data_IF_272836458583
#
_entry.id   IF_272836458583
#
_cell.length_a   1.000
_cell.length_b   1.000
_cell.length_c   1.000
_cell.angle_alpha   90.00
_cell.angle_beta   90.00
_cell.angle_gamma   90.00
#
_symmetry.space_group_name_H-M   'P 1'
#
loop_
_entity.id
_entity.type
_entity.pdbx_description
1 polymer ?
#
# COMPACT_ATOMS: atom_id res chain seq x y z
N UNK A 1 -58.40 17.58 -40.56
CA UNK A 1 -59.29 17.38 -40.75
C UNK A 1 -59.40 15.95 -40.77
N UNK A 2 -60.67 14.95 -40.07
CA UNK A 2 -61.33 15.36 -39.09
C UNK A 2 -61.04 14.34 -37.94
N UNK A 3 -61.03 14.68 -36.33
CA UNK A 3 -62.30 14.51 -35.31
C UNK A 3 -62.81 13.13 -35.53
N UNK A 4 -62.97 12.62 -34.02
CA UNK A 4 -63.92 12.26 -33.79
C UNK A 4 -63.17 11.32 -32.17
N UNK A 5 -63.34 11.70 -30.84
CA UNK A 5 -63.95 11.90 -29.99
C UNK A 5 -64.97 11.29 -29.84
N UNK A 6 -64.95 10.91 -28.51
CA UNK A 6 -66.03 9.44 -27.77
C UNK A 6 -65.80 9.03 -26.45
N UNK A 7 -66.53 9.74 -25.54
CA UNK A 7 -66.49 10.10 -24.32
C UNK A 7 -67.36 8.97 -23.15
N UNK A 8 -68.01 9.10 -22.08
CA UNK A 8 -68.75 8.44 -20.93
C UNK A 8 -68.05 7.06 -20.52
N UNK A 9 -68.18 7.00 -19.50
CA UNK A 9 -69.07 7.38 -18.16
C UNK A 9 -68.95 7.00 -16.82
N UNK A 10 -68.44 7.42 -15.91
CA UNK A 10 -69.12 7.41 -14.58
C UNK A 10 -69.77 5.68 -13.94
N UNK A 11 -69.35 5.63 -12.34
CA UNK A 11 -69.93 5.33 -11.75
C UNK A 11 -68.96 5.06 -10.39
N UNK A 12 -69.67 6.17 -9.18
CA UNK A 12 -68.99 5.84 -7.93
C UNK A 12 -69.78 4.52 -7.04
N UNK A 13 -69.40 3.92 -6.76
CA UNK A 13 -69.74 3.72 -4.92
C UNK A 13 -69.43 3.45 -4.00
N UNK A 14 -69.18 3.98 -3.15
CA UNK A 14 -69.26 4.13 -1.77
C UNK A 14 -69.81 2.62 -1.24
N UNK A 15 -69.23 2.09 -0.27
CA UNK A 15 -69.86 1.37 1.11
C UNK A 15 -68.70 1.21 2.43
N UNK A 16 -68.95 2.08 3.43
CA UNK A 16 -68.53 1.71 4.48
C UNK A 16 -69.43 0.35 5.65
N UNK A 17 -68.59 -0.26 6.52
CA UNK A 17 -68.68 -0.45 7.62
C UNK A 17 -68.27 -1.39 7.98
N UNK A 18 -67.82 -1.65 9.74
CA UNK A 18 -67.30 -2.40 10.26
C UNK A 18 -67.74 -3.28 11.00
N UNK A 19 -67.46 -4.15 11.08
CA UNK A 19 -68.12 -5.60 12.62
C UNK A 19 -66.65 -6.09 13.35
N UNK A 20 -66.93 -5.74 14.42
CA UNK A 20 -66.68 -6.41 15.80
C UNK A 20 -67.08 -7.90 15.86
N UNK A 21 -66.24 -8.36 16.18
CA UNK A 21 -66.80 -9.81 16.49
C UNK A 21 -65.20 -9.89 17.37
N UNK A 22 -66.09 -10.54 19.22
CA UNK A 22 -64.99 -10.73 20.48
C UNK A 22 -65.43 -12.11 20.39
N UNK A 23 -63.47 -12.71 20.90
CA UNK A 23 -63.76 -13.66 22.07
C UNK A 23 -63.98 -14.95 22.11
N UNK A 24 -63.36 -16.00 21.74
CA UNK A 24 -63.55 -17.01 22.56
C UNK A 24 -62.01 -17.59 22.85
N UNK A 25 -62.01 -18.03 23.68
CA UNK A 25 -60.69 -18.37 24.26
C UNK A 25 -61.09 -19.88 24.40
N UNK A 26 -60.18 -21.07 24.14
CA UNK A 26 -60.24 -22.29 24.67
C UNK A 26 -58.37 -22.84 24.33
N UNK A 27 -58.45 -23.15 25.64
CA UNK A 27 -56.85 -23.58 26.07
C UNK A 27 -56.73 -25.02 25.55
N UNK A 28 -55.71 -25.49 24.63
CA UNK A 28 -55.21 -26.47 24.28
C UNK A 28 -54.23 -26.37 24.24
N UNK A 29 -53.27 -27.50 25.25
CA UNK A 29 -51.96 -27.41 25.79
C UNK A 29 -51.54 -28.57 24.83
N UNK A 30 -50.34 -28.18 23.72
CA UNK A 30 -49.96 -29.35 23.01
C UNK A 30 -48.19 -29.05 23.07
N UNK A 31 -47.54 -29.56 24.02
CA UNK A 31 -46.12 -29.48 23.77
C UNK A 31 -45.34 -30.05 22.46
N UNK A 32 -45.19 -29.23 22.02
CA UNK A 32 -44.70 -30.13 20.48
C UNK A 32 -43.29 -29.14 20.58
N UNK A 33 -41.94 -29.53 21.08
CA UNK A 33 -40.59 -29.02 20.73
C UNK A 33 -40.43 -29.68 19.42
N UNK A 34 -40.63 -28.62 18.31
CA UNK A 34 -39.72 -28.48 17.14
C UNK A 34 -38.62 -27.57 17.44
N UNK A 35 -37.49 -28.71 17.56
CA UNK A 35 -36.10 -28.10 17.26
C UNK A 35 -35.69 -27.69 15.57
N UNK A 36 -36.42 -26.66 15.50
CA UNK A 36 -35.36 -25.84 14.01
C UNK A 36 -34.24 -25.89 14.54
N UNK A 37 -32.88 -26.64 14.22
CA UNK A 37 -31.50 -26.37 14.12
C UNK A 37 -31.52 -25.12 13.12
N UNK A 38 -31.81 -24.18 13.54
CA UNK A 38 -30.86 -22.53 13.00
C UNK A 38 -29.56 -22.90 12.59
N UNK A 39 -29.17 -23.60 11.03
CA UNK A 39 -28.02 -23.72 10.62
C UNK A 39 -27.45 -21.97 10.78
N UNK A 40 -26.86 -22.24 11.34
CA UNK A 40 -25.93 -20.79 11.28
C UNK A 40 -24.99 -20.81 10.20
N UNK A 41 -25.51 -20.49 9.23
CA UNK A 41 -24.70 -20.16 7.93
C UNK A 41 -23.54 -19.27 8.24
N UNK A 42 -22.23 -19.21 8.37
CA UNK A 42 -21.45 -18.16 8.45
C UNK A 42 -21.75 -17.11 7.51
N UNK A 43 -21.88 -16.25 8.18
CA UNK A 43 -22.10 -14.96 7.96
C UNK A 43 -20.82 -14.23 7.41
N UNK A 44 -20.26 -14.57 6.37
CA UNK A 44 -18.46 -14.10 5.65
C UNK A 44 -18.93 -12.64 5.63
N UNK A 45 -18.16 -12.11 6.71
CA UNK A 45 -18.14 -10.77 7.40
C UNK A 45 -17.46 -9.78 5.47
N UNK A 46 -18.56 -9.59 4.94
CA UNK A 46 -17.93 -8.33 3.69
C UNK A 46 -16.89 -7.32 4.10
N UNK A 47 -15.75 -7.11 3.04
CA UNK A 47 -14.98 -6.31 2.60
C UNK A 47 -15.48 -4.50 3.25
N UNK A 48 -14.80 -4.09 4.52
CA UNK A 48 -14.96 -2.88 5.05
C UNK A 48 -14.64 -1.94 4.27
N UNK A 49 -15.23 -0.46 3.91
CA UNK A 49 -14.72 0.87 3.60
C UNK A 49 -14.41 1.90 4.77
N UNK A 50 -13.01 1.88 4.76
CA UNK A 50 -12.73 3.08 5.94
C UNK A 50 -12.44 4.67 5.41
N UNK A 51 -12.71 5.37 6.24
CA UNK A 51 -12.54 6.70 5.83
C UNK A 51 -11.11 7.05 5.80
N UNK A 52 -10.27 6.14 6.49
CA UNK A 52 -8.92 6.12 6.47
C UNK A 52 -8.07 5.77 5.42
N UNK A 53 -8.39 3.94 5.38
CA UNK A 53 -8.52 2.89 4.32
C UNK A 53 -9.08 3.27 3.27
N UNK A 54 -9.17 2.20 2.08
CA UNK A 54 -10.07 2.40 1.20
C UNK A 54 -10.67 1.23 1.01
N UNK A 55 -10.12 0.51 1.28
CA UNK A 55 -10.79 -1.16 1.95
C UNK A 55 -10.03 -1.97 2.73
N UNK A 56 -10.86 -2.53 3.37
CA UNK A 56 -10.08 -3.21 4.84
C UNK A 56 -10.88 -4.52 4.94
N UNK A 57 -9.77 -5.85 5.15
CA UNK A 57 -10.36 -6.92 5.34
C UNK A 57 -10.78 -7.20 7.22
N UNK A 58 -12.15 -7.28 7.29
CA UNK A 58 -12.33 -7.35 8.15
C UNK A 58 -11.96 -8.60 9.47
N UNK A 59 -11.31 -9.76 9.02
CA UNK A 59 -11.01 -11.06 9.00
C UNK A 59 -9.72 -10.95 9.33
N UNK A 60 -9.06 -12.04 10.32
CA UNK A 60 -7.81 -12.41 10.77
C UNK A 60 -7.42 -13.32 8.83
N UNK A 61 -6.13 -13.04 8.51
CA UNK A 61 -5.87 -12.90 7.53
C UNK A 61 -4.16 -13.97 6.98
N UNK A 62 -4.29 -14.50 6.53
CA UNK A 62 -2.88 -15.62 6.07
C UNK A 62 -2.05 -15.07 5.75
N UNK A 63 -2.23 -13.68 4.38
CA UNK A 63 -1.20 -13.02 4.19
C UNK A 63 -1.08 -11.75 4.68
N UNK A 64 -0.03 -11.15 5.28
CA UNK A 64 -0.16 -9.86 5.49
C UNK A 64 0.69 -8.68 4.35
N UNK A 65 0.35 -7.81 4.39
CA UNK A 65 0.92 -6.60 3.33
C UNK A 65 1.03 -5.56 3.75
N UNK A 66 2.19 -5.16 3.32
CA UNK A 66 2.50 -3.61 4.03
C UNK A 66 2.99 -2.46 2.41
N UNK A 67 2.76 -1.56 2.94
CA UNK A 67 2.97 -0.33 1.77
C UNK A 67 3.54 0.72 2.82
N UNK A 68 4.62 1.28 2.23
CA UNK A 68 5.44 2.36 2.60
C UNK A 68 6.34 3.71 1.45
N UNK A 69 6.48 4.69 1.60
CA UNK A 69 7.65 5.50 0.96
C UNK A 69 9.10 5.63 2.00
N UNK A 70 9.63 6.20 0.80
CA UNK A 70 11.48 6.22 1.33
C UNK A 70 11.60 7.19 2.11
N UNK A 71 10.47 8.37 2.53
CA UNK A 71 10.66 8.88 3.43
C UNK A 71 9.61 8.12 5.37
N UNK A 72 8.88 7.58 4.82
CA UNK A 72 8.54 7.24 6.18
C UNK A 72 8.24 4.98 5.79
N UNK A 73 9.63 4.46 6.59
CA UNK A 73 9.73 2.85 6.14
C UNK A 73 8.54 2.58 7.35
N UNK A 74 8.36 3.03 8.54
CA UNK A 74 6.45 2.52 9.06
C UNK A 74 5.87 2.60 8.40
N UNK A 75 5.38 3.45 7.41
CA UNK A 75 4.32 3.03 6.72
C UNK A 75 2.73 4.13 7.60
N UNK A 76 3.15 4.35 8.42
CA UNK A 76 1.84 4.73 9.72
C UNK A 76 2.01 6.59 9.61
N UNK A 77 3.22 7.17 9.32
CA UNK A 77 3.22 8.18 9.02
C UNK A 77 2.89 9.17 7.77
N UNK A 78 2.62 10.81 7.64
CA UNK A 78 2.35 11.08 6.50
C UNK A 78 3.33 12.13 6.08
N UNK A 79 4.51 11.69 5.22
CA UNK A 79 5.62 12.59 4.92
C UNK A 79 5.42 13.70 4.05
N UNK A 80 5.73 14.64 4.23
CA UNK A 80 5.48 15.78 2.89
C UNK A 80 6.47 15.70 2.10
N UNK A 81 6.00 15.75 0.83
CA UNK A 81 6.94 15.55 -0.32
C UNK A 81 6.55 17.42 -1.47
N UNK A 82 7.49 17.29 -1.88
CA UNK A 82 7.29 19.09 -2.63
C UNK A 82 7.16 18.84 -4.09
N UNK A 83 6.65 19.61 -5.17
CA UNK A 83 7.23 19.50 -6.27
C UNK A 83 8.39 19.36 -7.60
N UNK A 84 8.48 18.56 -8.22
CA UNK A 84 10.11 18.32 -8.41
C UNK A 84 10.75 17.20 -8.20
N UNK A 85 9.93 16.61 -6.43
CA UNK A 85 10.89 15.77 -5.71
C UNK A 85 10.62 14.39 -6.00
N UNK A 86 11.16 13.35 -6.20
CA UNK A 86 10.85 12.03 -6.13
C UNK A 86 10.52 11.25 -5.00
N UNK A 87 9.44 10.24 -5.55
CA UNK A 87 8.94 9.46 -4.40
C UNK A 87 9.40 7.80 -5.28
N UNK A 88 9.52 7.21 -3.85
CA UNK A 88 9.52 5.77 -3.96
C UNK A 88 8.56 4.80 -3.23
N UNK A 89 7.91 4.28 -3.30
CA UNK A 89 7.31 3.28 -2.93
C UNK A 89 7.48 1.99 -2.58
N UNK A 90 7.09 1.38 -1.37
CA UNK A 90 7.75 -0.12 -1.37
C UNK A 90 6.83 -1.27 -0.77
N UNK A 91 6.62 -2.03 -1.15
CA UNK A 91 5.37 -2.83 -0.84
C UNK A 91 6.20 -4.29 -0.46
N UNK A 92 5.57 -4.88 0.55
CA UNK A 92 6.04 -6.33 1.23
C UNK A 92 4.63 -7.50 1.62
N UNK A 93 4.97 -8.50 1.41
CA UNK A 93 4.08 -9.30 1.79
C UNK A 93 4.85 -10.61 2.57
N UNK A 94 3.90 -11.00 3.19
CA UNK A 94 4.42 -12.23 4.14
C UNK A 94 4.20 -13.56 3.79
N UNK A 95 3.51 -13.86 2.82
CA UNK A 95 2.95 -14.73 1.90
C UNK A 95 3.52 -14.63 0.45
N UNK A 96 3.46 -15.45 -0.49
CA UNK A 96 3.62 -15.44 -1.95
C UNK A 96 2.08 -14.97 -2.49
N UNK A 97 2.04 -13.99 -3.33
CA UNK A 97 1.18 -13.12 -3.24
C UNK A 97 0.90 -12.36 -4.90
N UNK A 98 0.09 -12.29 -5.32
CA UNK A 98 -0.62 -11.24 -6.42
C UNK A 98 -0.60 -9.76 -5.26
N UNK A 99 -0.19 -8.64 -5.59
CA UNK A 99 0.19 -7.46 -5.49
C UNK A 99 -0.73 -6.51 -6.33
N UNK A 100 -1.76 -5.78 -6.18
CA UNK A 100 -2.10 -4.73 -6.71
C UNK A 100 -1.85 -3.11 -5.97
N UNK A 101 -1.17 -2.48 -6.34
CA UNK A 101 -0.62 -1.19 -5.78
C UNK A 101 -1.67 0.44 -6.73
N UNK A 102 -2.23 1.22 -5.67
CA UNK A 102 -2.86 2.11 -6.54
C UNK A 102 -2.67 3.36 -6.06
N UNK A 103 -2.44 4.57 -6.61
CA UNK A 103 -2.15 5.74 -5.75
C UNK A 103 -3.31 7.04 -5.95
N UNK A 104 -3.94 7.42 -4.67
CA UNK A 104 -5.20 7.73 -4.81
C UNK A 104 -4.66 9.52 -4.87
N UNK A 105 -4.87 10.44 -5.41
CA UNK A 105 -4.52 11.90 -5.68
C UNK A 105 -5.91 13.02 -4.58
N UNK A 106 -5.61 14.25 -4.07
CA UNK A 106 -6.40 14.92 -3.41
C UNK A 106 -7.74 14.62 -3.90
N UNK A 107 -7.47 15.23 -5.49
CA UNK A 107 -8.76 15.65 -6.67
C UNK A 107 -9.39 13.89 -6.33
N UNK A 108 -9.20 13.03 -5.72
CA UNK A 108 -9.77 11.40 -6.04
C UNK A 108 -9.23 10.86 -7.29
N UNK A 109 -8.31 11.36 -7.83
CA UNK A 109 -7.57 10.49 -9.24
C UNK A 109 -6.99 9.44 -8.54
N UNK A 110 -7.28 8.52 -9.56
CA UNK A 110 -6.94 6.73 -9.15
C UNK A 110 -6.15 6.68 -10.47
N UNK A 111 -4.39 6.10 -9.90
CA UNK A 111 -3.62 5.41 -11.02
C UNK A 111 -3.21 4.14 -9.92
N UNK A 112 -3.08 3.34 -11.28
CA UNK A 112 -2.81 1.54 -11.09
C UNK A 112 -1.10 1.80 -11.00
N UNK A 113 -0.44 1.76 -10.36
CA UNK A 113 0.98 1.22 -10.09
C UNK A 113 1.18 -0.02 -10.61
N UNK A 114 0.70 -0.86 -10.08
CA UNK A 114 0.84 -2.64 -10.27
C UNK A 114 -0.50 -3.08 -9.72
N UNK A 115 -0.40 -3.90 -11.15
CA UNK A 115 0.40 -4.42 -11.97
C UNK A 115 0.47 -3.19 -13.40
N UNK A 116 1.70 -3.10 -14.34
CA UNK A 116 2.28 -2.06 -15.46
C UNK A 116 2.36 -2.56 -16.21
N UNK A 117 2.51 -2.24 -17.57
CA UNK A 117 3.35 -2.63 -18.57
C UNK A 117 4.70 -2.82 -18.71
N UNK A 118 5.38 -1.58 -17.90
CA UNK A 118 6.80 -1.67 -17.94
C UNK A 118 7.39 -3.05 -16.85
N UNK A 119 6.62 -3.62 -16.21
CA UNK A 119 6.66 -4.69 -15.31
C UNK A 119 6.34 -6.21 -16.52
N UNK A 120 5.89 -5.93 -17.70
CA UNK A 120 5.34 -6.78 -18.61
C UNK A 120 4.15 -7.35 -17.64
N UNK A 121 3.51 -6.59 -17.05
CA UNK A 121 2.04 -7.10 -16.52
C UNK A 121 2.05 -7.75 -14.97
N UNK A 122 3.76 -8.29 -14.56
CA UNK A 122 4.10 -9.08 -13.58
C UNK A 122 3.47 -8.64 -12.24
N UNK A 123 2.76 -9.00 -11.55
CA UNK A 123 2.48 -8.49 -10.31
C UNK A 123 2.80 -9.59 -8.95
N UNK A 124 3.01 -10.84 -9.22
CA UNK A 124 3.51 -11.74 -8.38
C UNK A 124 4.79 -11.63 -7.63
N UNK A 125 4.44 -11.47 -6.12
CA UNK A 125 5.54 -11.09 -5.20
C UNK A 125 5.82 -12.12 -4.47
N UNK A 126 7.14 -12.72 -4.05
CA UNK A 126 7.55 -13.84 -2.88
C UNK A 126 7.25 -13.23 -1.77
N UNK A 127 7.00 -14.26 -0.97
CA UNK A 127 6.65 -14.01 0.81
C UNK A 127 8.41 -13.37 1.13
N UNK A 128 8.05 -12.51 2.24
CA UNK A 128 9.23 -11.51 2.55
C UNK A 128 9.87 -11.04 1.64
N UNK A 129 9.90 -10.83 0.45
CA UNK A 129 10.38 -9.61 -0.47
C UNK A 129 9.92 -8.33 -0.44
N UNK A 130 10.60 -7.47 -0.25
CA UNK A 130 10.58 -6.00 -0.67
C UNK A 130 10.46 -5.40 -2.17
N UNK A 131 9.35 -5.14 -2.75
CA UNK A 131 9.34 -4.49 -4.23
C UNK A 131 9.51 -2.88 -3.97
N UNK A 132 10.36 -1.96 -4.68
CA UNK A 132 10.32 -1.22 -4.70
C UNK A 132 9.65 -0.24 -5.75
N UNK A 133 9.46 0.98 -6.18
CA UNK A 133 8.72 1.54 -7.37
C UNK A 133 8.99 2.62 -7.65
N UNK A 134 9.38 3.47 -8.19
CA UNK A 134 10.68 2.47 -9.06
C UNK A 134 11.46 2.24 -8.82
N UNK A 135 12.21 1.33 -9.29
CA UNK A 135 13.21 -0.06 -8.93
C UNK A 135 14.74 0.57 -9.86
N UNK A 136 15.87 0.39 -9.24
CA UNK A 136 17.15 0.80 -9.87
C UNK A 136 16.75 0.06 -11.28
N UNK A 137 17.05 0.94 -12.36
CA UNK A 137 16.76 0.69 -13.84
C UNK A 137 15.80 0.41 -14.50
N UNK A 138 14.41 0.93 -13.85
CA UNK A 138 13.01 1.09 -14.15
C UNK A 138 13.21 2.13 -15.18
N UNK A 139 13.02 2.22 -16.51
CA UNK A 139 12.64 3.21 -16.98
C UNK A 139 11.75 4.42 -16.72
N UNK A 140 11.28 4.56 -15.77
CA UNK A 140 10.58 5.89 -15.31
C UNK A 140 11.07 6.32 -14.10
N UNK A 141 10.31 7.29 -13.60
CA UNK A 141 10.41 7.75 -12.43
C UNK A 141 8.81 8.48 -11.81
N UNK A 142 8.86 8.65 -10.41
CA UNK A 142 7.69 9.39 -10.28
C UNK A 142 7.70 10.16 -9.54
N UNK A 143 8.09 11.31 -9.99
CA UNK A 143 7.97 12.71 -9.62
C UNK A 143 6.64 13.38 -9.16
N UNK A 144 7.02 13.93 -7.72
CA UNK A 144 6.14 14.87 -6.85
C UNK A 144 5.84 16.17 -8.20
N UNK A 145 4.37 15.91 -8.28
CA UNK A 145 3.21 17.29 -8.86
C UNK A 145 2.16 17.52 -7.96
N UNK A 146 1.75 18.96 -8.89
CA UNK A 146 0.01 18.95 -8.41
C UNK A 146 -0.72 17.93 -8.73
N UNK A 147 -1.45 17.83 -7.92
CA UNK A 147 -2.63 18.54 -6.68
C UNK A 147 -1.64 18.54 -5.42
N UNK A 148 -1.75 19.49 -4.92
CA UNK A 148 -1.38 19.79 -3.42
C UNK A 148 -2.68 18.83 -2.33
N UNK A 149 -2.12 18.42 -1.69
CA UNK A 149 -2.87 17.75 -0.24
C UNK A 149 -2.29 16.54 0.00
N UNK A 150 -3.01 15.69 0.57
CA UNK A 150 -3.08 14.26 0.86
C UNK A 150 -3.29 13.09 -0.03
N UNK A 151 -2.42 12.84 -0.05
CA UNK A 151 -2.53 11.21 -0.98
C UNK A 151 -2.50 9.82 -0.42
N UNK A 152 -3.25 8.95 -1.07
CA UNK A 152 -3.22 7.45 -0.52
C UNK A 152 -2.71 6.58 -1.26
N UNK A 153 -1.81 6.20 -0.85
CA UNK A 153 -1.09 4.56 -1.95
C UNK A 153 -1.46 3.50 -0.96
N UNK A 154 -2.68 2.76 -2.01
CA UNK A 154 -3.20 1.71 -1.55
C UNK A 154 -2.45 0.43 -2.05
N UNK A 155 -2.11 -0.68 -1.07
CA UNK A 155 -1.73 -1.84 -1.71
C UNK A 155 -2.82 -2.96 -1.39
N UNK A 156 -2.93 -3.65 -2.09
CA UNK A 156 -3.86 -5.00 -1.88
C UNK A 156 -3.08 -6.39 -2.60
N UNK A 157 -2.99 -7.32 -1.41
CA UNK A 157 -2.54 -8.48 -1.75
C UNK A 157 -3.65 -10.04 -1.24
N UNK A 158 -3.27 -10.91 -2.81
CA UNK A 158 -3.62 -11.60 -2.82
C UNK A 158 -3.13 -13.08 -2.88
N UNK A 159 -3.83 -14.34 -2.44
CA UNK A 159 -2.95 -15.65 -2.79
C UNK A 159 -3.45 -15.78 -3.96
N UNK A 160 -5.02 -15.64 -4.35
CA UNK A 160 -5.28 -15.71 -5.67
C UNK A 160 -4.93 -14.47 -6.30
N UNK A 161 -4.78 -14.65 -7.74
CA UNK A 161 -5.21 -13.16 -8.85
C UNK A 161 -6.14 -12.57 -8.85
N UNK A 162 -6.43 -11.53 -8.65
CA UNK A 162 -7.66 -11.11 -8.72
C UNK A 162 -8.05 -10.42 -10.11
N UNK A 163 -9.04 -10.89 -10.90
CA UNK A 163 -9.29 -9.72 -12.00
C UNK A 163 -10.18 -8.61 -11.59
N UNK A 164 -8.84 -7.71 -12.15
CA UNK A 164 -9.10 -6.23 -11.97
C UNK A 164 -9.77 -5.19 -13.54
N UNK A 165 -9.95 -6.37 -14.48
CA UNK A 165 -10.17 -5.53 -15.31
C UNK A 165 -11.34 -4.34 -15.53
N UNK A 166 -12.44 -4.50 -14.57
CA UNK A 166 -13.12 -3.30 -14.44
C UNK A 166 -12.87 -2.48 -13.97
N UNK A 167 -11.47 -2.58 -12.90
CA UNK A 167 -10.69 -1.50 -12.40
C UNK A 167 -9.84 -1.13 -13.70
N UNK A 168 -8.81 -1.56 -14.34
CA UNK A 168 -8.04 -0.99 -15.27
C UNK A 168 -7.74 -2.23 -16.36
N UNK A 169 -7.16 -2.06 -17.00
CA UNK A 169 -6.97 -3.24 -18.31
C UNK A 169 -5.45 -2.81 -18.63
N UNK A 170 -4.24 -4.11 -17.80
CA UNK A 170 -3.09 -4.07 -18.82
C UNK A 170 -3.17 -4.40 -19.10
N UNK A 171 -2.06 -4.19 -20.64
CA UNK A 171 -1.80 -4.26 -21.57
C UNK A 171 0.07 -4.74 -21.39
N UNK A 172 -0.11 -6.25 -21.41
CA UNK A 172 1.40 -6.67 -21.80
C UNK A 172 2.51 -6.15 -22.61
N UNK A 173 3.66 -5.74 -22.78
CA UNK A 173 4.56 -5.32 -23.58
C UNK A 173 4.13 -3.90 -24.20
N UNK A 174 3.20 -2.87 -23.31
CA UNK A 174 3.11 -1.54 -23.59
C UNK A 174 4.48 -0.70 -22.28
N UNK A 175 4.84 -0.41 -22.49
CA UNK A 175 5.99 0.73 -21.38
C UNK A 175 5.12 1.42 -21.13
N UNK A 176 4.03 1.19 -20.27
CA UNK A 176 3.15 2.31 -19.94
C UNK A 176 2.58 1.84 -18.57
N UNK A 177 1.86 2.87 -18.00
CA UNK A 177 0.76 2.50 -16.77
C UNK A 177 -0.86 2.18 -17.33
N UNK A 178 -1.33 1.44 -17.00
CA UNK A 178 -2.83 1.20 -17.41
C UNK A 178 -3.74 2.18 -17.29
N UNK A 179 -4.52 3.13 -17.46
CA UNK A 179 -5.25 3.80 -17.20
C UNK A 179 -6.58 3.23 -15.99
N UNK A 180 -6.96 3.88 -14.83
CA UNK A 180 -7.88 3.19 -14.31
C UNK A 180 -9.10 3.38 -15.24
N UNK A 181 -10.41 2.69 -15.03
CA UNK A 181 -11.72 3.16 -15.84
C UNK A 181 -12.37 4.39 -14.68
N UNK A 182 -12.95 5.05 -15.40
CA UNK A 182 -13.82 6.32 -14.96
C UNK A 182 -14.77 5.86 -13.59
N UNK A 183 -14.87 4.56 -13.90
CA UNK A 183 -16.60 3.67 -12.67
C UNK A 183 -15.72 3.66 -11.30
N UNK A 184 -14.45 3.67 -11.47
CA UNK A 184 -13.33 3.15 -10.17
C UNK A 184 -12.31 4.51 -10.27
N UNK A 185 -12.84 5.88 -10.04
CA UNK A 185 -11.94 7.30 -9.78
C UNK A 185 -12.84 7.28 -8.65
N UNK A 186 -11.99 7.78 -7.47
CA UNK A 186 -11.86 8.49 -6.34
C UNK A 186 -12.43 7.21 -5.66
N UNK A 187 -11.59 7.40 -4.19
CA UNK A 187 -11.60 6.31 -3.23
C UNK A 187 -12.38 5.32 -3.54
N UNK A 188 -14.27 6.17 -2.61
CA UNK A 188 -15.45 5.24 -2.38
C UNK A 188 -15.30 4.04 -3.74
N UNK A 189 -15.47 4.49 -5.00
CA UNK A 189 -15.28 4.10 -6.00
C UNK A 189 -14.46 2.83 -6.14
N UNK A 190 -13.41 3.14 -6.29
CA UNK A 190 -12.06 1.92 -6.00
C UNK A 190 -12.63 1.04 -5.03
N UNK A 191 -12.83 1.65 -3.99
CA UNK A 191 -13.19 0.39 -2.71
C UNK A 191 -14.40 -0.46 -3.23
N UNK A 192 -15.72 0.30 -3.80
CA UNK A 192 -16.54 -0.96 -4.23
C UNK A 192 -16.25 -1.54 -5.40
N UNK A 193 -15.39 -1.34 -6.44
CA UNK A 193 -14.50 -2.15 -7.41
C UNK A 193 -13.95 -3.00 -6.82
N UNK A 194 -13.04 -2.83 -5.86
CA UNK A 194 -12.09 -3.73 -5.14
C UNK A 194 -13.37 -4.80 -4.71
N UNK A 195 -14.34 -4.27 -3.24
CA UNK A 195 -15.10 -5.32 -3.04
C UNK A 195 -15.61 -6.28 -3.50
N UNK A 196 -15.89 -5.71 -4.66
CA UNK A 196 -16.78 -6.34 -6.11
C UNK A 196 -15.48 -7.59 -6.44
N UNK A 197 -14.07 -7.09 -6.75
CA UNK A 197 -13.05 -7.92 -7.18
C UNK A 197 -12.68 -9.14 -6.18
N UNK A 198 -12.52 -8.60 -5.03
CA UNK A 198 -12.15 -9.59 -3.51
C UNK A 198 -13.27 -10.34 -3.44
N UNK A 199 -14.25 -10.31 -3.43
CA UNK A 199 -15.86 -11.03 -2.86
C UNK A 199 -15.71 -12.10 -3.11
N UNK A 200 -15.24 -12.87 -4.45
CA UNK A 200 -15.24 -14.54 -5.17
C UNK A 200 -13.80 -15.34 -4.36
N UNK A 201 -13.38 -14.28 -3.68
CA UNK A 201 -12.32 -15.20 -2.97
C UNK A 201 -11.76 -15.59 -1.33
N UNK A 202 -11.62 -16.50 -0.94
CA UNK A 202 -11.86 -16.35 0.73
C UNK A 202 -10.73 -15.54 1.28
N UNK A 203 -11.97 -14.91 2.07
CA UNK A 203 -11.51 -13.66 3.05
C UNK A 203 -10.67 -13.83 3.69
N UNK A 204 -9.51 -15.11 3.87
CA UNK A 204 -8.43 -14.87 4.70
C UNK A 204 -7.26 -15.05 3.79
N UNK A 205 -7.37 -15.04 2.72
CA UNK A 205 -6.54 -15.26 1.47
C UNK A 205 -5.83 -13.73 0.88
N UNK A 206 -6.41 -12.39 1.23
CA UNK A 206 -6.22 -11.59 0.68
C UNK A 206 -6.11 -10.41 2.28
N UNK A 207 -5.34 -9.25 1.78
CA UNK A 207 -5.13 -8.23 3.22
C UNK A 207 -4.73 -7.16 1.93
N UNK A 208 -5.20 -5.74 2.97
CA UNK A 208 -4.77 -4.47 2.24
C UNK A 208 -4.04 -3.46 3.50
N UNK A 209 -3.44 -2.79 3.10
CA UNK A 209 -2.31 -1.99 3.26
C UNK A 209 -2.50 -0.48 2.83
N UNK A 210 -3.15 0.72 3.23
CA UNK A 210 -2.54 2.04 3.25
C UNK A 210 -1.43 3.10 3.56
N UNK A 211 -0.96 3.72 3.03
CA UNK A 211 0.52 4.65 3.40
C UNK A 211 -0.31 5.91 2.62
N UNK A 212 0.27 6.88 3.55
CA UNK A 212 -0.08 8.34 3.09
C UNK A 212 1.33 8.83 2.42
N UNK A 213 1.23 10.17 1.62
CA UNK A 213 1.86 11.25 1.90
C UNK A 213 1.43 12.62 1.69
N UNK A 214 1.48 13.70 2.18
CA UNK A 214 1.16 14.98 1.70
C UNK A 214 2.54 15.36 0.06
N UNK A 215 1.63 16.60 -0.64
CA UNK A 215 2.04 16.94 -1.26
C UNK A 215 2.28 18.38 -0.86
N UNK A 216 3.04 19.02 -0.58
CA UNK A 216 3.09 20.58 0.57
C UNK A 216 3.07 21.84 -0.93
N UNK A 217 2.38 22.54 -0.20
CA UNK A 217 2.66 23.55 -1.48
C UNK A 217 4.13 24.50 -0.96
N UNK A 218 5.42 24.09 -1.88
CA UNK A 218 6.87 24.57 -1.83
C UNK A 218 7.01 26.12 -1.54
N UNK A 219 6.81 26.94 -0.81
CA UNK A 219 7.17 28.28 -1.34
C UNK A 219 9.32 27.22 -1.55
N UNK A 220 9.38 27.55 -2.88
CA UNK A 220 10.66 27.45 -3.19
C UNK A 220 11.09 28.85 -3.62
N UNK A 221 11.41 29.32 -2.35
CA UNK A 221 12.34 30.68 -2.61
C UNK A 221 13.20 30.62 -3.83
N UNK A 222 12.95 31.38 -4.52
CA UNK A 222 13.63 31.39 -5.79
C UNK A 222 15.06 31.22 -5.13
N UNK A 223 15.50 30.28 -5.80
CA UNK A 223 17.05 30.70 -5.07
C UNK A 223 17.83 31.59 -6.03
N UNK A 224 17.85 32.74 -5.37
CA UNK A 224 18.04 34.07 -5.44
C UNK A 224 20.23 33.76 -6.35
N UNK A 225 20.30 33.88 -7.69
CA UNK A 225 21.51 33.72 -7.85
C UNK A 225 22.37 34.80 -6.64
N UNK A 226 23.00 34.19 -6.19
CA UNK A 226 23.82 34.82 -5.26
C UNK A 226 24.88 35.21 -6.06
N UNK A 227 25.40 36.83 -6.11
CA UNK A 227 25.82 37.92 -6.71
C UNK A 227 27.08 36.67 -6.89
N UNK A 228 28.32 36.53 -7.96
CA UNK A 228 29.12 35.85 -8.32
C UNK A 228 30.15 37.78 -7.67
N UNK A 229 30.57 37.84 -6.29
CA UNK A 229 31.22 38.71 -5.79
C UNK A 229 32.95 38.59 -6.85
N UNK A 230 33.29 39.17 -7.67
CA UNK A 230 34.99 38.89 -8.21
C UNK A 230 35.45 38.41 -6.73
N UNK A 231 35.75 37.29 -6.45
CA UNK A 231 36.85 36.99 -5.51
C UNK A 231 38.36 37.41 -5.69
N UNK A 232 38.88 38.78 -5.23
CA UNK A 232 39.83 38.61 -5.22
C UNK A 232 41.12 37.47 -4.69
N UNK A 233 42.35 37.01 -5.73
CA UNK A 233 43.37 36.13 -5.17
C UNK A 233 43.78 36.57 -4.01
N UNK A 234 43.49 36.19 -2.71
CA UNK A 234 43.91 36.50 -1.73
C UNK A 234 45.19 35.35 -2.02
N UNK A 235 46.40 35.64 -0.89
CA UNK A 235 47.62 34.91 -1.29
C UNK A 235 47.19 33.25 -0.52
N UNK A 236 47.27 32.57 -1.32
CA UNK A 236 46.59 31.03 -1.03
C UNK A 236 48.00 30.24 0.10
N UNK A 237 47.93 30.23 1.76
CA UNK A 237 48.82 29.32 1.89
C UNK A 237 48.39 28.13 1.70
N UNK A 238 49.33 27.14 1.36
CA UNK A 238 48.57 25.82 1.29
C UNK A 238 48.49 25.03 2.70
N UNK A 239 47.10 24.75 2.66
CA UNK A 239 46.54 23.73 3.92
C UNK A 239 46.37 22.46 3.09
N UNK A 240 47.08 21.44 3.96
CA UNK A 240 46.69 20.13 3.07
C UNK A 240 45.40 19.90 3.26
N UNK A 241 44.42 19.53 2.53
CA UNK A 241 43.02 18.81 2.43
C UNK A 241 43.42 17.67 2.50
N UNK A 242 43.16 16.74 2.95
CA UNK A 242 43.22 15.73 3.49
C UNK A 242 41.60 14.93 2.68
N UNK A 243 41.92 14.36 1.43
CA UNK A 243 39.96 14.06 1.30
C UNK A 243 39.89 13.01 2.17
N UNK A 244 38.52 13.33 2.65
CA UNK A 244 37.94 12.91 3.56
C UNK A 244 37.26 12.04 2.44
N UNK A 245 37.66 11.14 2.33
CA UNK A 245 36.77 9.78 1.57
C UNK A 245 36.59 8.85 2.83
N UNK A 246 35.37 8.63 2.47
CA UNK A 246 34.42 7.28 3.80
C UNK A 246 35.49 6.30 3.68
N UNK A 247 35.94 6.30 4.92
CA UNK A 247 36.79 4.51 4.52
C UNK A 247 36.01 3.82 4.65
N UNK A 248 35.87 2.44 3.60
CA UNK A 248 35.72 1.41 3.79
C UNK A 248 37.35 0.58 4.52
N UNK A 249 36.25 0.58 5.65
CA UNK A 249 37.28 -0.08 6.88
C UNK A 249 37.03 -1.42 6.99
N UNK A 250 37.69 -2.15 6.44
CA UNK A 250 37.97 -3.94 7.08
C UNK A 250 37.47 -4.07 8.40
N UNK A 251 37.00 -4.96 8.82
CA UNK A 251 36.61 -5.13 10.36
C UNK A 251 35.14 -5.60 10.23
N UNK A 252 35.16 -6.05 11.84
CA UNK A 252 33.95 -6.48 12.15
C UNK A 252 32.99 -5.05 13.19
N UNK A 253 31.87 -4.39 13.10
CA UNK A 253 31.07 -3.57 14.09
C UNK A 253 30.22 -3.95 14.82
N UNK A 254 30.21 -3.83 16.02
CA UNK A 254 29.10 -4.66 16.70
C UNK A 254 28.31 -3.52 17.36
N UNK A 255 26.85 -3.73 17.47
CA UNK A 255 26.40 -2.81 18.52
C UNK A 255 24.76 -3.64 19.09
N UNK A 256 24.60 -3.36 20.11
CA UNK A 256 23.53 -3.83 20.78
C UNK A 256 22.51 -2.52 21.32
N UNK A 257 21.60 -2.78 21.12
CA UNK A 257 20.50 -1.79 21.41
C UNK A 257 19.13 -2.44 21.76
N UNK A 258 18.10 -1.49 22.88
CA UNK A 258 16.90 -2.01 22.73
C UNK A 258 15.74 -1.39 22.07
N UNK A 259 14.65 -1.67 21.24
CA UNK A 259 13.96 -1.19 20.34
C UNK A 259 12.57 -1.88 20.58
N UNK A 260 11.76 -1.08 20.43
CA UNK A 260 10.11 -1.93 20.13
C UNK A 260 9.89 -2.39 18.58
N UNK A 261 10.75 -2.03 17.58
CA UNK A 261 10.79 -2.10 15.89
C UNK A 261 10.29 -3.64 16.32
N UNK A 262 10.24 -4.09 15.09
CA UNK A 262 10.17 -4.98 14.47
C UNK A 262 11.80 -5.86 13.69
N UNK A 263 12.00 -6.63 13.65
CA UNK A 263 13.43 -7.60 13.47
C UNK A 263 13.54 -6.75 12.04
N UNK A 264 12.62 -7.14 11.01
CA UNK A 264 12.71 -6.30 9.73
C UNK A 264 12.83 -5.17 9.93
N UNK A 265 12.47 -4.57 10.22
CA UNK A 265 13.05 -2.76 10.43
C UNK A 265 14.27 -2.46 10.67
N UNK A 266 14.43 -3.10 11.72
CA UNK A 266 16.26 -2.94 12.83
C UNK A 266 16.96 -3.55 10.93
N UNK A 267 16.65 -4.66 10.66
CA UNK A 267 17.09 -5.30 9.41
C UNK A 267 17.16 -4.15 8.48
N UNK A 268 16.49 -3.81 7.70
CA UNK A 268 16.02 -2.88 6.72
C UNK A 268 17.26 -1.53 7.17
N UNK A 269 17.13 -1.12 8.19
CA UNK A 269 18.12 -0.04 8.40
C UNK A 269 19.10 0.30 8.44
N UNK A 270 20.23 -1.56 8.63
CA UNK A 270 21.34 -1.64 8.43
C UNK A 270 21.35 -1.56 6.94
N UNK A 271 20.39 -2.44 6.38
CA UNK A 271 20.80 -2.74 4.72
C UNK A 271 20.81 -1.50 3.60
N UNK A 272 19.88 -0.80 3.89
CA UNK A 272 20.43 0.62 3.99
C UNK A 272 21.07 1.37 4.17
N UNK A 273 21.95 1.24 4.72
CA UNK A 273 23.24 1.96 5.66
C UNK A 273 24.49 1.38 4.61
N UNK A 274 24.09 0.18 4.66
CA UNK A 274 25.20 -0.43 3.95
C UNK A 274 25.40 -0.93 2.24
N UNK A 275 23.87 -0.16 2.26
CA UNK A 275 23.54 0.18 0.59
C UNK A 275 24.06 2.24 0.20
N UNK A 276 24.34 2.33 0.94
CA UNK A 276 24.41 4.13 0.97
C UNK A 276 25.97 4.29 1.09
N UNK A 277 26.93 3.07 1.52
CA UNK A 277 28.33 2.82 1.58
C UNK A 277 28.69 2.37 -0.10
N UNK A 278 27.94 2.11 -0.58
CA UNK A 278 27.96 1.91 -2.20
C UNK A 278 27.99 -0.07 -2.46
N UNK A 279 26.66 -0.53 -1.19
CA UNK A 279 27.05 -2.41 -1.11
C UNK A 279 25.77 -2.49 -1.82
N UNK A 280 26.01 -3.34 -2.98
CA UNK A 280 24.64 -4.09 -3.26
C UNK A 280 24.25 -5.45 -2.47
N UNK A 281 22.63 -5.45 -1.56
CA UNK A 281 22.98 -6.72 -1.27
C UNK A 281 22.47 -7.66 -2.51
N UNK A 282 23.22 -9.13 -1.62
CA UNK A 282 23.16 -10.24 -2.99
C UNK A 282 22.19 -11.53 -2.26
N UNK A 283 22.26 -11.65 -1.39
CA UNK A 283 21.72 -12.41 -0.24
C UNK A 283 20.75 -11.88 1.29
N UNK A 284 19.86 -12.20 1.63
CA UNK A 284 19.21 -11.88 2.82
C UNK A 284 18.09 -13.25 3.06
N UNK A 285 18.30 -14.01 4.51
CA UNK A 285 17.95 -15.22 4.93
C UNK A 285 17.65 -15.00 6.31
N UNK A 286 16.24 -15.13 7.03
CA UNK A 286 15.76 -15.22 8.31
C UNK A 286 15.41 -16.62 8.88
N UNK A 287 16.02 -16.54 9.88
CA UNK A 287 15.64 -17.87 10.68
C UNK A 287 15.46 -17.76 12.35
N UNK A 288 14.00 -17.48 12.04
CA UNK A 288 13.46 -17.21 13.54
C UNK A 288 13.89 -15.44 13.53
N UNK A 289 14.40 -15.76 14.95
CA UNK A 289 14.57 -14.40 15.39
C UNK A 289 15.79 -13.80 15.21
N UNK A 290 16.38 -14.23 14.04
CA UNK A 290 18.11 -13.70 13.17
C UNK A 290 17.70 -13.54 11.97
N UNK A 291 18.14 -12.30 11.22
CA UNK A 291 18.44 -11.92 9.81
C UNK A 291 19.86 -12.05 9.62
N UNK A 292 20.33 -12.76 8.51
CA UNK A 292 21.24 -12.31 7.65
C UNK A 292 21.90 -11.72 6.66
N UNK A 293 22.39 -11.04 5.79
CA UNK A 293 22.33 -10.53 4.66
C UNK A 293 23.84 -10.69 4.32
N UNK A 294 23.69 -10.93 2.87
CA UNK A 294 25.30 -10.44 2.41
C UNK A 294 25.26 -9.48 1.03
N UNK A 295 26.15 -9.11 1.10
CA UNK A 295 26.46 -7.89 0.12
C UNK A 295 27.78 -7.81 -0.10
N UNK A 296 28.27 -7.04 -1.77
CA UNK A 296 28.91 -7.26 -2.49
C UNK A 296 29.12 -5.81 -3.16
N UNK A 297 30.05 -4.89 -3.32
CA UNK A 297 30.27 -3.59 -3.71
C UNK A 297 31.76 -3.86 -4.30
N UNK A 298 32.32 -2.72 -5.07
CA UNK A 298 33.60 -2.52 -6.02
C UNK A 298 34.64 -2.44 -4.77
N UNK A 299 34.54 -2.84 -3.59
CA UNK A 299 36.14 -2.45 -2.75
C UNK A 299 36.01 -3.95 -1.79
N UNK A 300 34.85 -4.20 -1.70
CA UNK A 300 34.87 -5.27 -1.09
C UNK A 300 33.55 -6.11 -1.04
N UNK A 301 33.17 -7.08 0.28
CA UNK A 301 32.03 -7.73 0.65
C UNK A 301 31.57 -7.67 2.14
N UNK A 302 30.49 -7.78 2.35
CA UNK A 302 29.60 -7.33 3.97
C UNK A 302 29.00 -8.13 4.22
N UNK A 303 29.18 -8.91 5.13
CA UNK A 303 27.31 -9.68 6.02
C UNK A 303 27.24 -8.30 7.14
N UNK A 304 25.81 -8.66 7.35
CA UNK A 304 25.16 -7.88 7.96
C UNK A 304 24.14 -9.46 8.68
N UNK A 305 24.32 -9.05 10.40
CA UNK A 305 23.65 -9.77 11.49
C UNK A 305 22.77 -9.22 11.86
N UNK A 306 21.67 -9.57 12.05
CA UNK A 306 20.57 -8.90 13.52
C UNK A 306 20.14 -9.95 13.96
N UNK A 307 20.40 -9.79 15.09
CA UNK A 307 19.04 -10.84 16.33
C UNK A 307 18.43 -10.29 17.24
N UNK A 308 17.26 -10.54 17.13
CA UNK A 308 16.37 -10.16 18.30
C UNK A 308 16.00 -11.29 19.72
N UNK A 309 16.26 -10.31 20.64
CA UNK A 309 15.64 -11.40 22.02
C UNK A 309 15.02 -10.09 22.95
N UNK A 310 13.48 -10.38 22.63
CA UNK A 310 12.95 -9.96 23.09
C UNK A 310 12.52 -8.32 22.33
N UNK A 311 13.03 -7.51 23.28
CA UNK A 311 13.48 -5.91 22.80
C UNK A 311 14.46 -5.38 22.54
N UNK A 312 15.90 -6.55 22.47
CA UNK A 312 17.08 -6.13 22.77
C UNK A 312 17.30 -6.73 21.07
N UNK A 313 18.41 -5.94 20.26
CA UNK A 313 18.85 -6.10 18.84
C UNK A 313 20.24 -6.20 18.82
N UNK A 314 20.94 -7.61 18.42
CA UNK A 314 22.19 -7.69 18.25
C UNK A 314 22.47 -7.18 16.75
N UNK A 315 23.34 -6.86 16.13
CA UNK A 315 23.71 -6.15 14.90
C UNK A 315 25.42 -5.83 14.89
N UNK A 316 25.20 -7.04 13.81
CA UNK A 316 27.14 -7.27 13.50
C UNK A 316 27.12 -6.96 12.28
N UNK A 317 28.44 -5.93 11.72
CA UNK A 317 28.31 -6.22 10.48
C UNK A 317 30.20 -6.53 10.46
N UNK A 318 30.17 -6.66 9.06
CA UNK A 318 31.55 -7.96 8.88
C UNK A 318 31.64 -7.79 7.45
N UNK A 319 32.85 -6.33 7.56
CA UNK A 319 33.29 -5.99 6.27
C UNK A 319 34.49 -6.74 6.00
N UNK A 320 34.75 -7.23 4.77
CA UNK A 320 35.98 -8.28 3.92
C UNK A 320 36.43 -7.50 2.65
#
# INVERSE_FOLDING_TARGET
>A
MPRCTGQAGVTRERQDRPMKNKLTLTAGVTLGALLTAASLGNVEAAPQISAQSIIVNPVPTTVNVRVWTDRDASGTQTPNYYPGENIRLYTSVSQDSYVYLFNVDPQGQVDLILPNGYAGGANFLKANTVKVFPSNGDAFTFTIAAPYGLNKVLAVASRTALNIDQIAKVRAGQNSFAPVSPTAQGPERLAQALSIVVNPVPQNTWDSATAFYNVAQGNVAPVRPVPVQPVQPAPVRPIPVQPVQPGYTVGVTRSSFSSNRSLADVNNEYVNRLRNEGLTLISSRQTGNHIRSEFQGRRGTASLEVKQRGNRFDVTITRR
#
